data_IF_939445383250
#
_entry.id   IF_939445383250
#
_cell.length_a   1.000
_cell.length_b   1.000
_cell.length_c   1.000
_cell.angle_alpha   90.00
_cell.angle_beta   90.00
_cell.angle_gamma   90.00
#
_symmetry.space_group_name_H-M   'P 1'
#
loop_
_entity.id
_entity.type
_entity.pdbx_description
1 polymer ?
#
# COMPACT_ATOMS: atom_id res chain seq x y z
N UNK A 1 -13.27 4.12 -5.43
CA UNK A 1 -14.18 4.15 -4.73
C UNK A 1 -13.50 4.38 -2.96
N UNK A 2 -13.55 5.41 -2.36
CA UNK A 2 -12.64 4.85 -1.03
C UNK A 2 -13.26 3.53 -0.17
N UNK A 3 -12.18 3.45 0.59
CA UNK A 3 -12.01 2.09 1.23
C UNK A 3 -11.64 2.80 2.54
N UNK A 4 -12.08 2.48 3.64
CA UNK A 4 -12.14 2.95 4.94
C UNK A 4 -11.54 1.85 6.03
N UNK A 5 -10.17 2.01 7.04
CA UNK A 5 -9.77 0.96 7.51
C UNK A 5 -9.65 1.87 8.94
N UNK A 6 -10.56 0.92 10.45
CA UNK A 6 -10.04 1.92 11.82
C UNK A 6 -8.92 1.52 12.14
N UNK A 7 -8.12 2.58 12.75
CA UNK A 7 -7.00 2.09 13.61
C UNK A 7 -6.98 1.86 14.69
N UNK A 8 -6.87 0.52 15.44
CA UNK A 8 -7.25 0.26 16.48
C UNK A 8 -5.80 -0.12 16.77
N UNK A 9 -6.14 -0.24 18.23
CA UNK A 9 -4.69 -0.46 19.05
C UNK A 9 -4.06 -1.72 19.27
N UNK A 10 -5.01 -2.36 18.55
CA UNK A 10 -4.54 -4.78 18.74
C UNK A 10 -4.32 -4.57 17.21
N UNK A 11 -4.63 -3.28 16.51
CA UNK A 11 -3.89 -4.15 15.49
C UNK A 11 -2.34 -3.24 14.90
N UNK A 12 -2.51 -2.16 15.29
CA UNK A 12 -1.29 -1.46 15.40
C UNK A 12 -0.04 -2.50 16.44
N UNK A 13 -0.25 -2.61 17.79
CA UNK A 13 0.14 -3.64 18.33
C UNK A 13 0.78 -4.74 17.56
N UNK A 14 0.03 -4.97 16.89
CA UNK A 14 0.16 -6.72 16.06
C UNK A 14 0.80 -6.42 15.20
N UNK A 15 1.01 -5.38 13.97
CA UNK A 15 2.21 -4.90 13.41
C UNK A 15 3.30 -4.49 13.79
N UNK A 16 3.36 -3.47 14.71
CA UNK A 16 4.56 -3.55 15.37
C UNK A 16 5.22 -4.44 15.36
N UNK A 17 4.77 -5.83 16.78
CA UNK A 17 5.62 -6.70 16.71
C UNK A 17 5.84 -8.05 15.45
N UNK A 18 5.03 -7.52 14.52
CA UNK A 18 5.32 -8.38 13.22
C UNK A 18 6.52 -7.72 12.79
N UNK A 19 6.47 -6.85 12.69
CA UNK A 19 8.13 -6.03 12.26
C UNK A 19 8.85 -5.70 13.13
N UNK A 20 9.14 -6.49 14.79
CA UNK A 20 10.23 -6.12 14.82
C UNK A 20 10.47 -4.99 15.69
N UNK A 21 9.10 -4.42 15.87
CA UNK A 21 9.65 -2.65 16.44
C UNK A 21 9.36 -2.75 17.85
N UNK A 22 10.27 -2.40 19.07
CA UNK A 22 9.63 -2.22 20.53
C UNK A 22 9.49 -1.06 21.19
N UNK A 23 9.03 0.10 19.74
CA UNK A 23 9.23 1.48 20.38
C UNK A 23 7.92 1.71 21.42
N UNK A 24 7.69 1.77 22.25
CA UNK A 24 6.75 1.81 23.72
C UNK A 24 5.78 2.67 23.23
N UNK A 25 5.93 3.88 22.08
CA UNK A 25 5.00 4.85 21.30
C UNK A 25 3.91 3.83 20.69
N UNK A 26 4.25 2.56 20.19
CA UNK A 26 3.06 1.64 19.54
C UNK A 26 2.08 1.11 20.64
N UNK A 27 3.26 0.48 21.78
CA UNK A 27 2.60 -0.14 22.85
C UNK A 27 1.90 0.21 24.14
N UNK A 28 2.37 1.20 25.07
CA UNK A 28 2.41 1.59 25.70
C UNK A 28 1.36 3.26 26.18
N UNK A 29 0.28 2.84 26.84
CA UNK A 29 -0.92 4.17 26.58
C UNK A 29 -0.17 5.29 27.45
N UNK A 30 0.32 4.68 28.27
CA UNK A 30 0.82 5.90 29.25
C UNK A 30 2.04 6.62 29.34
N UNK A 31 3.08 5.92 28.06
CA UNK A 31 4.45 6.43 28.00
C UNK A 31 3.70 7.52 26.76
N UNK A 32 2.66 7.52 25.73
CA UNK A 32 2.21 7.94 24.53
C UNK A 32 1.66 8.93 25.07
N UNK A 33 1.34 8.98 26.45
CA UNK A 33 0.32 10.09 26.38
C UNK A 33 1.06 11.35 27.23
N UNK A 34 2.34 11.11 27.60
CA UNK A 34 3.35 11.75 27.73
C UNK A 34 4.38 12.85 26.60
N UNK A 35 3.55 12.11 25.25
CA UNK A 35 4.30 12.60 23.97
C UNK A 35 3.89 14.02 23.77
N UNK A 36 4.09 14.57 22.29
CA UNK A 36 3.11 15.50 21.53
C UNK A 36 2.66 14.66 20.78
N UNK A 37 1.97 13.16 20.72
CA UNK A 37 0.83 13.17 20.36
C UNK A 37 -0.10 12.48 20.94
N UNK A 38 -0.15 12.52 22.43
CA UNK A 38 -1.10 12.38 23.19
C UNK A 38 -1.42 10.79 22.89
N UNK A 39 -1.52 10.13 22.48
CA UNK A 39 -1.94 8.66 22.51
C UNK A 39 -1.05 7.67 21.63
N UNK A 40 -1.46 6.30 20.86
CA UNK A 40 -0.18 5.29 20.70
C UNK A 40 -0.60 5.76 19.46
N UNK A 41 0.73 6.07 18.37
CA UNK A 41 0.38 6.32 16.66
C UNK A 41 0.84 4.76 16.81
N UNK A 42 0.72 4.77 15.29
CA UNK A 42 0.45 3.87 14.24
C UNK A 42 2.47 3.63 13.60
N UNK A 43 3.13 3.01 13.24
CA UNK A 43 4.13 3.02 12.88
C UNK A 43 4.05 3.27 11.09
N UNK A 44 4.99 4.35 10.62
CA UNK A 44 4.18 4.84 8.99
C UNK A 44 3.85 3.56 8.35
N UNK A 45 4.76 2.36 8.14
CA UNK A 45 4.28 1.72 7.18
C UNK A 45 3.18 0.39 7.55
N UNK A 46 2.59 1.11 8.61
CA UNK A 46 1.10 0.16 9.19
C UNK A 46 0.20 0.79 7.92
N UNK A 47 0.46 1.10 7.21
CA UNK A 47 -0.58 1.82 6.71
C UNK A 47 -0.24 0.69 4.87
N UNK A 48 0.65 0.22 4.84
CA UNK A 48 0.47 -0.52 3.40
C UNK A 48 -0.25 -1.94 4.01
N UNK A 49 0.01 -1.81 5.28
CA UNK A 49 -0.98 -3.29 5.53
C UNK A 49 -2.79 -2.75 5.90
N UNK A 50 -3.50 -1.52 4.92
CA UNK A 50 -4.22 -1.23 4.49
C UNK A 50 -4.74 -1.14 3.31
N UNK A 51 -3.81 -1.28 2.41
CA UNK A 51 -4.40 -1.00 0.90
C UNK A 51 -4.57 -2.46 0.49
N UNK A 52 -5.22 -2.35 -0.56
CA UNK A 52 -5.98 -3.97 -1.27
C UNK A 52 -4.61 -4.39 -1.77
N UNK A 53 -4.05 -5.88 -2.15
CA UNK A 53 -3.24 -6.29 -2.61
C UNK A 53 -3.17 -6.52 -4.22
N UNK A 54 -4.63 -6.87 -3.96
CA UNK A 54 -4.83 -6.79 -5.55
C UNK A 54 -4.95 -6.09 -6.40
N UNK A 55 -4.72 -6.05 -7.85
CA UNK A 55 -5.20 -5.08 -9.08
C UNK A 55 -6.98 -4.58 -9.03
N UNK A 56 -6.88 -3.33 -9.23
CA UNK A 56 -8.44 -3.04 -9.83
C UNK A 56 -9.00 -3.98 -10.86
N UNK A 57 -9.97 -4.96 -10.83
CA UNK A 57 -10.41 -5.66 -11.55
C UNK A 57 -11.12 -5.01 -13.09
N UNK A 58 -11.59 -3.43 -12.82
CA UNK A 58 -11.37 -2.51 -13.83
C UNK A 58 -10.56 -2.33 -14.57
N UNK A 59 -9.08 -2.77 -14.57
CA UNK A 59 -8.22 -2.86 -15.54
C UNK A 59 -7.73 -4.24 -15.98
N UNK A 60 -8.47 -4.77 -17.11
CA UNK A 60 -8.06 -5.94 -17.45
C UNK A 60 -6.74 -6.41 -17.67
N UNK A 61 -5.95 -7.32 -17.44
CA UNK A 61 -4.98 -7.65 -17.27
C UNK A 61 -4.36 -8.38 -18.66
N UNK A 62 -4.00 -7.68 -19.64
CA UNK A 62 -3.45 -8.32 -20.73
C UNK A 62 -1.95 -9.62 -20.62
N UNK A 63 -1.21 -9.11 -19.32
CA UNK A 63 -0.40 -10.17 -19.00
C UNK A 63 -0.24 -10.88 -18.22
N UNK A 64 0.31 -12.04 -18.02
CA UNK A 64 0.54 -13.36 -17.38
C UNK A 64 1.41 -12.86 -16.27
N UNK A 65 2.21 -11.93 -16.22
CA UNK A 65 2.81 -12.06 -14.95
C UNK A 65 2.92 -10.68 -14.49
N UNK A 66 2.76 -10.93 -12.85
CA UNK A 66 3.07 -9.24 -12.34
C UNK A 66 4.18 -9.11 -11.36
N UNK A 67 4.84 -7.72 -11.34
CA UNK A 67 5.49 -7.91 -10.46
C UNK A 67 5.41 -6.42 -9.71
N UNK A 68 5.17 -6.40 -8.26
CA UNK A 68 5.27 -5.20 -7.69
C UNK A 68 6.85 -4.92 -7.44
N UNK A 69 7.09 -3.46 -8.65
CA UNK A 69 8.54 -2.76 -8.53
C UNK A 69 8.48 -1.85 -7.57
N UNK A 70 7.70 -1.85 -6.31
CA UNK A 70 7.99 -0.97 -5.17
C UNK A 70 7.14 0.30 -4.84
N UNK A 71 7.30 0.92 -3.74
CA UNK A 71 6.05 2.24 -3.59
C UNK A 71 7.28 3.15 -3.46
N UNK A 72 6.97 4.50 -3.43
CA UNK A 72 7.43 5.58 -2.84
C UNK A 72 6.52 6.65 -1.55
N UNK A 73 6.60 6.44 -0.63
CA UNK A 73 5.97 6.99 0.44
C UNK A 73 6.31 8.12 0.91
N UNK A 74 5.38 9.60 0.67
CA UNK A 74 5.76 10.97 1.83
C UNK A 74 4.58 10.65 2.81
N UNK A 75 4.92 10.78 4.03
CA UNK A 75 4.11 11.33 4.89
C UNK A 75 4.20 12.29 6.14
N UNK A 76 3.43 13.39 5.81
CA UNK A 76 2.40 13.97 6.33
C UNK A 76 2.00 14.50 8.13
N UNK A 77 1.47 13.58 8.11
CA UNK A 77 0.99 13.68 9.73
C UNK A 77 0.71 12.03 10.20
N UNK A 78 1.01 12.23 12.10
CA UNK A 78 0.56 10.69 12.35
C UNK A 78 -0.38 10.19 12.31
N UNK A 79 -0.40 8.51 12.50
CA UNK A 79 -1.78 8.00 12.22
C UNK A 79 -1.81 7.73 13.89
N UNK A 80 -3.02 8.22 14.48
CA UNK A 80 -3.13 7.78 15.72
C UNK A 80 -4.76 6.94 15.96
N UNK A 81 -4.71 6.14 16.92
CA UNK A 81 -5.28 5.40 17.07
C UNK A 81 -6.84 5.68 17.56
N UNK A 82 -7.53 5.01 16.72
CA UNK A 82 -8.92 5.55 16.69
C UNK A 82 -9.10 6.76 15.25
N UNK A 83 -8.42 6.82 14.65
CA UNK A 83 -8.37 6.66 13.18
C UNK A 83 -9.08 6.18 12.41
N UNK A 84 -10.08 7.14 11.48
CA UNK A 84 -10.31 5.92 10.43
C UNK A 84 -9.98 6.52 9.06
N UNK A 85 -9.24 5.65 8.67
CA UNK A 85 -8.15 6.01 7.33
C UNK A 85 -8.56 5.69 6.00
N UNK A 86 -9.05 6.57 5.01
CA UNK A 86 -9.28 6.21 3.88
C UNK A 86 -8.91 6.09 2.76
N UNK A 87 -8.33 5.05 1.85
CA UNK A 87 -7.19 4.65 0.94
C UNK A 87 -7.98 4.76 -0.23
N UNK A 88 -7.51 5.81 -1.22
CA UNK A 88 -8.14 6.13 -2.36
C UNK A 88 -6.74 5.47 -3.81
N UNK A 89 -7.53 4.69 -4.73
CA UNK A 89 -6.49 4.48 -5.28
C UNK A 89 -6.91 5.14 -6.85
N UNK A 90 -5.43 5.13 -7.69
CA UNK A 90 -5.60 6.46 -8.73
C UNK A 90 -4.75 6.15 -10.02
N UNK A 91 -5.42 5.34 -10.66
CA UNK A 91 -3.90 5.77 -11.85
C UNK A 91 -3.56 6.50 -12.37
N UNK A 92 -2.06 6.70 -11.85
CA UNK A 92 -1.60 8.28 -12.75
C UNK A 92 -1.08 8.19 -14.28
N UNK A 93 -0.27 6.54 -13.87
CA UNK A 93 0.61 6.70 -15.09
C UNK A 93 0.02 5.00 -16.15
N UNK A 94 0.74 5.49 -17.26
CA UNK A 94 1.00 3.79 -18.08
C UNK A 94 1.49 4.15 -18.99
N UNK A 95 2.28 3.26 -19.45
CA UNK A 95 3.01 3.29 -20.40
C UNK A 95 4.12 1.85 -20.48
N UNK A 96 4.19 1.45 -22.08
CA UNK A 96 5.19 0.09 -22.59
C UNK A 96 6.15 0.45 -22.69
N UNK A 97 7.33 -0.71 -22.24
CA UNK A 97 8.53 -0.62 -22.64
C UNK A 97 8.68 -2.42 -23.01
N UNK A 98 9.50 -2.25 -23.94
CA UNK A 98 10.03 -3.43 -24.23
C UNK A 98 11.64 -3.97 -23.76
N UNK A 99 11.71 -5.16 -22.78
CA UNK A 99 12.79 -5.16 -22.79
C UNK A 99 12.86 -6.69 -22.37
N UNK A 100 14.05 -7.18 -21.71
CA UNK A 100 14.44 -8.58 -21.10
C UNK A 100 13.60 -9.55 -21.68
N UNK A 101 12.35 -9.54 -20.89
CA UNK A 101 11.12 -10.26 -20.96
C UNK A 101 9.84 -10.12 -21.44
N UNK A 102 10.45 -9.38 -22.99
CA UNK A 102 9.19 -8.83 -23.89
C UNK A 102 8.57 -7.90 -23.55
N UNK A 103 7.22 -7.66 -24.09
CA UNK A 103 6.86 -6.27 -23.94
C UNK A 103 6.34 -6.00 -22.11
N UNK A 104 6.17 -4.80 -21.78
CA UNK A 104 6.06 -4.57 -20.35
C UNK A 104 5.46 -3.82 -20.17
N UNK A 105 4.30 -3.61 -19.37
CA UNK A 105 3.42 -2.67 -19.14
C UNK A 105 3.71 -2.13 -17.77
N UNK A 106 4.12 -0.83 -17.43
CA UNK A 106 4.10 0.18 -16.41
C UNK A 106 2.63 0.91 -15.90
N UNK A 107 2.84 0.48 -14.58
CA UNK A 107 1.40 1.64 -14.44
C UNK A 107 2.06 2.07 -12.79
N UNK A 108 1.69 3.35 -12.60
CA UNK A 108 1.87 4.19 -11.48
C UNK A 108 0.71 4.21 -10.84
N UNK A 109 0.25 3.63 -9.59
CA UNK A 109 -1.14 4.37 -8.88
C UNK A 109 -0.63 5.22 -7.81
N UNK A 110 -1.14 6.12 -7.63
CA UNK A 110 -1.43 7.16 -6.48
C UNK A 110 -1.92 6.62 -5.26
N UNK A 111 -1.31 6.25 -4.20
CA UNK A 111 -3.11 5.66 -3.26
C UNK A 111 -3.11 6.84 -2.21
N UNK A 112 -3.89 7.29 -2.09
CA UNK A 112 -4.04 9.00 -1.33
C UNK A 112 -4.60 7.93 0.46
N UNK A 113 -4.24 8.56 1.35
CA UNK A 113 -4.25 7.68 2.53
C UNK A 113 -4.88 9.35 3.33
N UNK A 114 -6.12 9.80 4.20
CA UNK A 114 -6.43 10.48 4.64
C UNK A 114 -7.25 9.54 5.87
N UNK A 115 -7.15 10.84 6.72
CA UNK A 115 -7.88 10.61 8.57
C UNK A 115 -9.54 11.28 8.11
N UNK A 116 -9.94 11.04 9.48
CA UNK A 116 -11.56 11.70 9.36
C UNK A 116 -12.07 12.70 9.29
N UNK A 117 -10.97 13.58 9.01
CA UNK A 117 -11.20 15.14 9.29
C UNK A 117 -10.30 15.21 7.61
N UNK A 118 -10.17 14.95 6.97
CA UNK A 118 -9.66 14.45 5.58
C UNK A 118 -8.40 15.29 5.73
N UNK A 119 -7.86 14.73 6.59
CA UNK A 119 -5.95 15.06 6.61
C UNK A 119 -5.71 14.28 5.53
N UNK A 120 -4.76 14.53 4.72
CA UNK A 120 -3.78 13.52 3.86
C UNK A 120 -2.93 13.25 4.91
N UNK A 121 -2.81 12.16 5.93
CA UNK A 121 -1.69 11.75 6.50
C UNK A 121 -0.51 10.77 5.57
N UNK A 122 -0.69 10.72 4.34
CA UNK A 122 0.17 10.39 3.60
C UNK A 122 -0.12 9.94 1.94
N UNK A 123 0.84 9.62 1.09
CA UNK A 123 0.93 9.74 -0.19
C UNK A 123 1.81 8.45 -0.79
N UNK A 124 1.19 7.53 -1.53
CA UNK A 124 2.27 6.74 -1.91
C UNK A 124 1.91 6.35 -3.10
N UNK A 125 3.17 6.01 -4.34
CA UNK A 125 3.31 5.92 -5.54
C UNK A 125 3.94 4.38 -5.78
N UNK A 126 2.84 3.33 -6.24
CA UNK A 126 3.19 2.17 -6.14
C UNK A 126 3.51 2.35 -7.81
N UNK A 127 4.13 1.27 -8.22
CA UNK A 127 4.68 0.65 -9.39
C UNK A 127 4.30 -0.53 -9.80
N UNK A 128 3.62 -0.70 -10.62
CA UNK A 128 3.95 -2.15 -10.66
C UNK A 128 3.78 -2.31 -12.37
N UNK A 129 4.43 -4.01 -12.70
CA UNK A 129 5.11 -3.91 -13.93
C UNK A 129 4.43 -5.11 -14.41
N UNK A 130 3.52 -5.46 -15.72
CA UNK A 130 3.47 -6.75 -16.01
C UNK A 130 3.74 -7.18 -17.23
N UNK A 131 3.93 -8.45 -17.60
CA UNK A 131 4.63 -8.82 -18.31
C UNK A 131 4.39 -9.95 -19.13
N UNK A 132 4.04 -10.79 -19.90
CA UNK A 132 3.70 -11.58 -21.07
C UNK A 132 3.03 -11.84 -21.69
N UNK A 133 2.67 -10.56 -22.38
CA UNK A 133 1.42 -9.85 -22.97
C UNK A 133 1.72 -10.96 -23.97
N UNK A 134 0.24 -11.92 -24.28
CA UNK A 134 -0.12 -12.38 -25.60
C UNK A 134 0.50 -13.70 -25.63
N UNK A 135 1.16 -13.96 -24.17
CA UNK A 135 2.11 -15.61 -24.11
C UNK A 135 1.08 -16.41 -23.40
N UNK A 136 1.18 -17.61 -23.29
CA UNK A 136 0.22 -18.36 -22.70
C UNK A 136 1.44 -18.93 -21.90
N UNK A 137 0.55 -19.52 -20.17
CA UNK A 137 1.49 -19.87 -19.22
C UNK A 137 2.64 -21.00 -20.00
N UNK A 138 4.32 -20.75 -19.71
CA UNK A 138 5.02 -21.44 -20.71
C UNK A 138 5.17 -23.02 -20.43
N UNK A 139 4.18 -23.38 -19.43
CA UNK A 139 3.99 -24.69 -19.57
C UNK A 139 3.00 -25.48 -20.44
N UNK A 140 2.00 -24.29 -20.40
CA UNK A 140 1.19 -24.85 -22.05
C UNK A 140 1.53 -24.45 -23.28
N UNK A 141 2.60 -23.31 -23.03
CA UNK A 141 2.84 -23.01 -24.30
C UNK A 141 3.37 -23.89 -25.11
N UNK A 142 4.46 -24.25 -24.73
CA UNK A 142 5.30 -25.33 -25.27
C UNK A 142 4.66 -27.10 -25.63
N UNK A 143 3.65 -26.61 -25.45
CA UNK A 143 2.57 -27.79 -25.93
C UNK A 143 1.36 -27.31 -27.08
N UNK A 144 1.60 -25.98 -27.41
CA UNK A 144 1.12 -25.55 -28.04
C UNK A 144 1.16 -25.67 -29.87
#
# INVERSE_FOLDING_TARGET
KPIFYDVDKNSVKNFAIAVGNENPLYFDETFARSTVYGTIIAPYMYLRSLRPVRFDPEFPEPFSHILDAGSKFNFFFPIKIGDTISVIKKLVDIFEKDGRMGKMLFRKIEITYSNQINQIVAKELNTIITYGYGEKDPGLEEHS
#
